data_IF_462138815641
#
_entry.id   IF_462138815641
#
_cell.length_a   1.000
_cell.length_b   1.000
_cell.length_c   1.000
_cell.angle_alpha   90.00
_cell.angle_beta   90.00
_cell.angle_gamma   90.00
#
_symmetry.space_group_name_H-M   'P 1'
#
loop_
_entity.id
_entity.type
_entity.pdbx_description
1 polymer ?
#
# COMPACT_ATOMS: atom_id res chain seq x y z
N UNK A 1 71.85 -31.10 53.89
CA UNK A 1 71.99 -30.06 52.69
C UNK A 1 71.00 -30.99 51.65
N UNK A 2 69.60 -30.00 51.58
CA UNK A 2 68.79 -30.17 51.52
C UNK A 2 67.85 -29.16 50.29
N UNK A 3 68.53 -29.36 49.05
CA UNK A 3 67.85 -28.84 47.78
C UNK A 3 66.28 -28.23 47.49
N UNK A 4 65.27 -27.48 47.80
CA UNK A 4 64.56 -27.24 47.71
C UNK A 4 64.10 -26.78 46.37
N UNK A 5 63.69 -27.55 45.26
CA UNK A 5 63.28 -27.04 44.40
C UNK A 5 61.91 -26.24 43.88
N UNK A 6 61.71 -25.22 43.82
CA UNK A 6 60.60 -24.08 43.84
C UNK A 6 60.00 -24.50 41.86
N UNK A 7 59.03 -24.88 41.71
CA UNK A 7 58.30 -25.21 40.59
C UNK A 7 57.11 -24.13 40.68
N UNK A 8 57.40 -23.41 39.54
CA UNK A 8 56.40 -22.18 38.88
C UNK A 8 55.26 -23.06 38.25
N UNK A 9 54.42 -22.81 38.95
CA UNK A 9 52.78 -22.60 37.29
C UNK A 9 52.87 -21.42 36.97
N UNK A 10 53.40 -21.44 35.67
CA UNK A 10 52.17 -20.53 34.74
C UNK A 10 51.12 -20.89 34.14
N UNK A 11 49.83 -19.79 35.11
CA UNK A 11 48.60 -19.75 34.18
C UNK A 11 48.43 -19.34 33.18
N UNK A 12 48.12 -19.83 32.20
CA UNK A 12 47.92 -19.02 31.15
C UNK A 12 46.80 -18.70 31.39
N UNK A 13 46.16 -17.63 31.00
CA UNK A 13 44.93 -17.05 31.23
C UNK A 13 44.00 -16.63 29.86
N UNK A 14 43.41 -17.71 29.85
CA UNK A 14 42.88 -17.47 28.48
C UNK A 14 41.83 -16.13 27.77
N UNK A 15 42.54 -14.92 27.68
CA UNK A 15 41.71 -13.56 27.52
C UNK A 15 40.79 -13.99 26.22
N UNK A 16 39.03 -14.02 26.64
CA UNK A 16 38.10 -14.41 25.44
C UNK A 16 37.82 -12.94 25.35
N UNK A 17 38.11 -12.43 24.00
CA UNK A 17 37.80 -11.17 23.48
C UNK A 17 36.42 -11.38 23.14
N UNK A 18 35.90 -10.71 23.96
CA UNK A 18 34.44 -10.38 23.86
C UNK A 18 34.54 -9.16 22.90
N UNK A 19 33.83 -9.44 21.38
CA UNK A 19 33.50 -8.77 20.32
C UNK A 19 32.58 -7.93 20.40
N UNK A 20 32.64 -6.75 20.41
CA UNK A 20 31.74 -5.67 20.96
C UNK A 20 30.24 -6.06 20.24
N UNK A 21 29.27 -6.30 20.90
CA UNK A 21 27.95 -5.91 20.21
C UNK A 21 27.56 -4.67 19.40
N UNK A 22 27.99 -5.02 17.78
CA UNK A 22 27.26 -4.30 17.40
C UNK A 22 25.63 -3.87 17.57
N UNK A 23 25.37 -2.29 17.77
CA UNK A 23 23.89 -1.86 17.90
C UNK A 23 23.68 -2.52 16.79
N UNK A 24 22.36 -2.99 16.72
CA UNK A 24 21.68 -3.09 15.74
C UNK A 24 21.45 -1.54 15.27
N UNK A 25 21.51 -1.64 14.00
CA UNK A 25 20.76 -0.45 13.15
C UNK A 25 19.69 -0.06 13.35
N UNK A 26 19.17 1.30 12.97
CA UNK A 26 17.36 1.56 13.15
C UNK A 26 17.25 1.61 11.85
N UNK A 27 16.06 1.23 11.42
CA UNK A 27 15.04 1.75 10.15
C UNK A 27 13.70 2.09 10.83
N UNK A 28 13.57 3.33 10.30
CA UNK A 28 12.56 3.98 10.55
C UNK A 28 11.62 4.26 9.44
N UNK A 29 10.42 3.23 9.44
CA UNK A 29 9.53 2.30 8.20
C UNK A 29 7.80 3.53 8.25
N UNK A 30 7.52 4.34 7.38
CA UNK A 30 6.42 4.20 7.22
C UNK A 30 5.59 2.94 6.00
N UNK A 31 4.39 2.76 6.80
CA UNK A 31 3.92 1.40 5.85
C UNK A 31 3.00 1.62 5.73
N UNK A 32 2.28 1.81 4.11
CA UNK A 32 0.74 1.80 3.80
C UNK A 32 0.08 1.11 3.19
N UNK A 33 0.31 -0.72 3.30
CA UNK A 33 -0.80 -1.91 3.25
C UNK A 33 -1.07 -1.65 4.78
N UNK A 34 -1.98 -3.10 4.38
CA UNK A 34 -3.14 -3.40 5.47
C UNK A 34 -1.63 -3.61 6.63
N UNK A 35 -2.13 -2.88 7.95
CA UNK A 35 -1.16 -3.86 9.36
C UNK A 35 -0.79 -5.20 9.38
N UNK A 36 -1.68 -6.13 9.11
CA UNK A 36 -0.70 -7.40 9.03
C UNK A 36 -0.21 -7.25 8.33
N UNK A 37 0.30 -7.33 7.08
CA UNK A 37 0.80 -7.30 5.68
C UNK A 37 2.43 -6.60 6.34
N UNK A 38 1.89 -5.28 6.78
CA UNK A 38 2.94 -4.42 7.35
C UNK A 38 3.85 -5.54 8.55
N UNK A 39 3.21 -5.67 9.59
CA UNK A 39 3.80 -6.58 10.67
C UNK A 39 4.35 -7.85 10.37
N UNK A 40 4.08 -8.55 9.47
CA UNK A 40 4.81 -10.03 8.88
C UNK A 40 5.81 -9.62 8.01
N UNK A 41 5.52 -8.69 7.07
CA UNK A 41 6.60 -8.73 6.12
C UNK A 41 7.91 -7.55 7.28
N UNK A 42 7.18 -7.02 8.28
CA UNK A 42 8.98 -6.53 9.21
C UNK A 42 9.52 -7.48 10.06
N UNK A 43 8.39 -8.20 10.34
CA UNK A 43 8.98 -9.51 11.08
C UNK A 43 9.96 -10.45 10.28
N UNK A 44 9.24 -10.93 9.06
CA UNK A 44 10.08 -11.77 7.93
C UNK A 44 11.45 -10.96 7.68
N UNK A 45 11.34 -9.44 7.45
CA UNK A 45 12.77 -8.76 7.35
C UNK A 45 13.71 -8.66 8.19
N UNK A 46 12.87 -8.44 9.36
CA UNK A 46 14.22 -8.76 10.75
C UNK A 46 14.60 -9.86 11.22
N UNK A 47 13.90 -10.79 11.07
CA UNK A 47 14.33 -12.28 10.83
C UNK A 47 15.90 -12.55 9.59
N UNK A 48 15.49 -12.02 8.51
CA UNK A 48 16.80 -12.33 7.59
C UNK A 48 17.86 -11.13 8.04
N UNK A 49 17.31 -10.30 8.03
CA UNK A 49 18.28 -8.91 8.62
C UNK A 49 18.11 -8.50 10.11
N UNK A 50 18.61 -9.47 11.01
CA UNK A 50 19.04 -9.61 12.56
C UNK A 50 19.93 -8.32 12.54
N UNK A 51 20.47 -7.27 12.18
CA UNK A 51 21.40 -6.53 12.14
C UNK A 51 20.75 -4.71 11.78
N UNK A 52 19.34 -5.27 11.17
CA UNK A 52 18.40 -4.19 11.56
C UNK A 52 17.21 -4.08 12.33
N UNK A 53 17.04 -3.25 13.42
CA UNK A 53 15.56 -2.94 13.43
C UNK A 53 15.02 -1.82 13.30
N UNK A 54 13.40 -2.56 12.94
CA UNK A 54 12.35 -2.00 12.35
C UNK A 54 11.71 -0.48 13.31
N UNK A 55 11.41 0.04 13.11
CA UNK A 55 10.68 1.37 14.05
C UNK A 55 9.47 1.39 12.88
N UNK A 56 8.23 0.56 12.58
CA UNK A 56 7.31 0.95 11.67
C UNK A 56 6.06 1.28 12.31
N UNK A 57 5.36 2.99 11.56
CA UNK A 57 4.76 3.32 11.70
C UNK A 57 3.35 2.62 10.47
N UNK A 58 2.35 2.53 10.84
CA UNK A 58 1.17 2.37 9.85
C UNK A 58 0.41 3.36 9.22
N UNK A 59 0.14 4.14 8.48
CA UNK A 59 -0.15 5.18 7.64
C UNK A 59 -0.97 4.80 6.43
N UNK A 60 -2.46 5.02 6.24
CA UNK A 60 -2.92 5.53 4.78
C UNK A 60 -1.61 6.05 3.97
N UNK A 61 -2.01 5.98 2.80
CA UNK A 61 -1.10 6.21 1.34
C UNK A 61 -0.97 8.05 1.46
N UNK A 62 -2.09 8.58 1.58
CA UNK A 62 -2.39 9.87 1.82
C UNK A 62 -1.84 10.53 3.37
N UNK A 63 -2.06 10.21 4.09
CA UNK A 63 -1.41 10.43 5.71
C UNK A 63 -0.16 10.23 5.44
N UNK A 64 0.24 9.18 4.86
CA UNK A 64 2.19 8.68 4.79
C UNK A 64 2.61 9.98 4.14
N UNK A 65 2.12 10.44 2.95
CA UNK A 65 2.64 11.62 1.96
C UNK A 65 2.37 13.07 2.74
N UNK A 66 1.46 13.34 3.66
CA UNK A 66 1.32 14.57 4.39
C UNK A 66 2.26 14.89 5.85
N UNK A 67 2.36 13.28 6.26
CA UNK A 67 3.42 13.34 7.15
C UNK A 67 4.65 13.54 6.86
N UNK A 68 5.40 12.68 5.90
CA UNK A 68 6.75 13.04 4.80
C UNK A 68 6.91 14.61 4.23
N UNK A 69 5.92 15.02 3.68
CA UNK A 69 5.92 16.95 3.68
C UNK A 69 5.98 17.82 5.05
N UNK A 70 5.19 17.16 6.00
CA UNK A 70 5.56 18.31 6.89
C UNK A 70 6.97 18.15 8.11
N UNK A 71 7.36 16.68 7.71
CA UNK A 71 8.62 16.37 8.64
C UNK A 71 9.83 16.62 7.33
N UNK A 72 9.87 17.07 6.02
CA UNK A 72 10.77 17.58 4.75
C UNK A 72 11.82 17.97 5.23
N UNK A 73 11.77 19.10 6.37
CA UNK A 73 13.10 20.02 7.19
C UNK A 73 13.65 18.92 7.86
N UNK A 74 13.12 18.26 8.46
CA UNK A 74 14.09 17.63 9.67
C UNK A 74 13.09 15.71 9.71
N UNK A 75 13.71 15.04 8.12
CA UNK A 75 12.79 13.82 8.46
C UNK A 75 13.31 12.80 9.49
N UNK A 76 12.27 12.09 9.90
CA UNK A 76 12.35 11.29 10.94
C UNK A 76 11.65 9.95 10.70
N UNK A 77 11.38 10.20 8.88
CA UNK A 77 11.07 8.34 8.70
C UNK A 77 12.29 8.50 7.17
N UNK A 78 12.84 7.14 7.38
CA UNK A 78 13.94 6.93 6.63
C UNK A 78 12.79 6.14 4.76
N UNK A 79 12.48 5.34 5.05
CA UNK A 79 11.46 4.51 4.08
C UNK A 79 9.68 5.08 4.02
N UNK A 80 9.05 4.86 2.73
CA UNK A 80 7.70 4.59 2.94
C UNK A 80 7.90 3.48 1.83
N UNK A 81 7.19 2.70 3.00
CA UNK A 81 6.86 0.86 2.14
C UNK A 81 5.13 0.75 1.60
N UNK A 82 5.01 0.62 0.55
CA UNK A 82 3.59 0.27 -0.01
C UNK A 82 2.81 1.27 0.14
N UNK A 83 1.44 0.79 -0.65
CA UNK A 83 0.37 2.30 -0.80
C UNK A 83 0.70 2.26 -2.01
N UNK A 84 -0.55 2.98 -2.25
CA UNK A 84 -1.03 3.62 -3.41
C UNK A 84 0.43 4.61 -4.51
N UNK A 85 0.97 4.59 -5.72
CA UNK A 85 1.74 4.96 -6.20
C UNK A 85 1.56 6.51 -6.23
N UNK A 86 0.45 6.88 -6.89
CA UNK A 86 -0.54 8.14 -7.22
C UNK A 86 0.13 9.18 -5.94
N UNK A 87 0.45 9.27 -4.64
CA UNK A 87 1.00 10.00 -3.57
C UNK A 87 2.53 9.64 -3.84
N UNK A 88 3.14 8.53 -3.80
CA UNK A 88 4.71 8.23 -3.88
C UNK A 88 5.05 9.55 -5.48
N UNK A 89 4.39 9.08 -6.33
CA UNK A 89 4.74 9.71 -7.60
C UNK A 89 4.75 11.23 -7.67
N UNK A 90 3.22 11.58 -6.41
CA UNK A 90 3.60 13.22 -5.84
C UNK A 90 4.97 13.82 -4.75
N UNK A 91 5.27 12.55 -4.45
CA UNK A 91 6.05 13.16 -3.22
C UNK A 91 7.84 12.89 -4.13
N UNK A 92 7.69 12.16 -5.08
CA UNK A 92 8.52 12.57 -6.20
C UNK A 92 9.02 13.44 -6.94
N UNK A 93 7.68 14.14 -7.34
CA UNK A 93 7.63 15.28 -8.23
C UNK A 93 8.18 16.66 -6.90
N UNK A 94 7.49 16.78 -5.90
CA UNK A 94 8.05 17.16 -4.51
C UNK A 94 9.00 17.44 -4.56
N UNK A 95 10.27 16.47 -4.72
CA UNK A 95 11.52 16.51 -4.12
C UNK A 95 11.39 15.59 -2.50
N UNK A 96 10.15 15.52 -2.21
CA UNK A 96 10.61 14.66 -0.54
C UNK A 96 11.30 13.64 -0.54
N UNK A 97 11.39 12.18 -2.20
CA UNK A 97 11.85 11.43 -1.61
C UNK A 97 13.35 11.34 -2.40
N UNK A 98 14.13 10.63 -2.18
CA UNK A 98 15.74 10.49 -3.14
C UNK A 98 16.07 9.54 -4.40
N UNK A 99 16.62 9.58 -5.50
CA UNK A 99 16.55 8.73 -5.97
C UNK A 99 17.82 7.65 -5.46
N UNK A 100 17.14 6.32 -6.08
CA UNK A 100 17.98 5.38 -5.95
C UNK A 100 17.40 4.07 -6.98
N UNK A 101 18.25 3.77 -7.42
CA UNK A 101 18.55 2.88 -8.58
C UNK A 101 18.81 1.17 -8.18
N UNK A 102 17.96 0.53 -7.52
CA UNK A 102 17.99 -0.67 -7.14
C UNK A 102 19.00 -1.65 -8.16
N UNK A 103 19.86 -2.84 -7.97
CA UNK A 103 20.22 -3.76 -8.55
C UNK A 103 19.15 -4.86 -9.47
N UNK A 104 18.10 -5.09 -8.42
CA UNK A 104 17.09 -5.88 -8.99
C UNK A 104 16.15 -5.05 -10.24
N UNK A 105 15.93 -4.15 -10.20
CA UNK A 105 15.41 -3.43 -10.89
C UNK A 105 14.91 -3.75 -12.33
N UNK A 106 15.91 -4.57 -12.66
CA UNK A 106 15.62 -5.17 -14.48
C UNK A 106 14.88 -6.66 -13.82
N UNK A 107 15.11 -7.02 -12.83
CA UNK A 107 13.98 -8.15 -12.38
C UNK A 107 12.49 -7.57 -12.15
N UNK A 108 12.23 -6.46 -11.95
CA UNK A 108 10.81 -5.87 -12.19
C UNK A 108 10.04 -6.23 -13.22
N UNK A 109 8.83 -6.36 -13.36
CA UNK A 109 7.54 -6.09 -14.14
C UNK A 109 7.78 -4.54 -15.14
N UNK A 110 7.29 -4.63 -16.50
CA UNK A 110 7.55 -3.81 -17.32
C UNK A 110 6.91 -2.15 -16.80
N UNK A 111 5.47 -2.73 -15.95
CA UNK A 111 4.62 -1.32 -15.17
C UNK A 111 6.00 -0.63 -13.88
N UNK A 112 6.35 -1.73 -13.42
CA UNK A 112 7.55 -1.04 -12.29
C UNK A 112 8.42 -0.37 -12.47
N UNK A 113 8.95 -1.09 -13.67
CA UNK A 113 10.08 -0.25 -14.39
C UNK A 113 10.07 1.40 -15.13
N UNK A 114 8.72 1.20 -15.52
CA UNK A 114 8.57 2.36 -16.16
C UNK A 114 7.96 3.39 -15.30
N UNK A 115 7.33 2.94 -13.91
CA UNK A 115 7.27 3.87 -13.25
C UNK A 115 8.42 4.70 -12.51
N UNK A 116 9.20 3.64 -11.88
CA UNK A 116 10.80 4.48 -11.25
C UNK A 116 11.49 4.97 -12.45
N UNK A 117 11.54 5.19 -13.62
CA UNK A 117 12.01 5.46 -14.63
C UNK A 117 11.34 7.14 -15.03
N UNK A 118 9.82 7.21 -15.26
CA UNK A 118 9.08 8.42 -15.23
C UNK A 118 9.69 9.03 -13.49
N UNK A 119 9.87 8.53 -12.48
CA UNK A 119 10.00 9.05 -11.08
C UNK A 119 11.37 9.12 -11.12
N UNK A 120 12.29 9.56 -12.22
CA UNK A 120 13.73 9.28 -11.77
C UNK A 120 14.43 8.76 -10.67
N UNK A 121 13.22 7.35 -10.96
CA UNK A 121 13.72 6.44 -8.94
C UNK A 121 14.27 6.96 -8.36
N UNK A 122 12.94 7.89 -7.87
CA UNK A 122 12.51 8.54 -6.59
C UNK A 122 11.43 7.81 -6.32
N UNK A 123 10.61 6.77 -6.64
CA UNK A 123 9.96 6.20 -6.43
C UNK A 123 9.66 4.56 -7.42
N UNK A 124 9.31 3.72 -6.63
CA UNK A 124 9.21 1.92 -7.29
C UNK A 124 8.28 1.31 -7.25
N UNK A 125 7.21 0.57 -8.31
CA UNK A 125 5.98 -0.52 -7.75
C UNK A 125 6.56 -1.93 -7.22
N UNK A 126 5.96 -1.95 -6.21
CA UNK A 126 6.38 -2.90 -5.99
C UNK A 126 5.24 -4.46 -6.00
N UNK A 127 4.04 -3.73 -6.20
CA UNK A 127 2.69 -4.83 -6.55
C UNK A 127 2.22 -3.90 -7.56
N UNK A 128 1.52 -4.71 -7.95
CA UNK A 128 -0.25 -3.94 -8.73
C UNK A 128 -1.90 -4.86 -8.30
N UNK A 129 -2.82 -4.11 -8.02
CA UNK A 129 -4.18 -4.61 -7.93
C UNK A 129 -5.13 -3.81 -8.17
N UNK A 130 -5.92 -4.06 -8.85
CA UNK A 130 -7.23 -3.95 -9.35
C UNK A 130 -8.39 -3.14 -8.54
N UNK A 131 -9.05 -1.69 -8.88
CA UNK A 131 -9.70 -1.25 -8.18
C UNK A 131 -11.00 -1.98 -8.59
N UNK A 132 -12.00 -2.07 -7.28
CA UNK A 132 -13.38 -2.51 -7.53
C UNK A 132 -14.14 -2.70 -5.92
N UNK A 133 -14.86 -3.22 -5.57
CA UNK A 133 -15.34 -3.50 -4.45
C UNK A 133 -15.77 -4.94 -3.71
N UNK A 134 -15.96 -4.80 -2.72
CA UNK A 134 -16.59 -6.44 -2.27
C UNK A 134 -17.96 -6.07 -1.59
N UNK A 135 -18.99 -6.71 -1.89
CA UNK A 135 -20.32 -6.83 -1.25
C UNK A 135 -20.47 -8.13 -0.46
N UNK A 136 -21.39 -8.13 0.56
CA UNK A 136 -21.41 -8.80 1.63
C UNK A 136 -22.65 -9.42 1.11
N UNK A 137 -23.03 -11.02 0.43
CA UNK A 137 -23.25 -11.71 -0.30
C UNK A 137 -25.07 -12.15 0.84
N UNK A 138 -24.69 -12.37 2.31
CA UNK A 138 -25.93 -12.24 3.31
C UNK A 138 -26.92 -11.06 3.06
N UNK A 139 -26.24 -10.09 3.21
CA UNK A 139 -26.73 -9.08 3.26
C UNK A 139 -27.59 -8.61 1.87
N UNK A 140 -26.82 -8.76 0.93
CA UNK A 140 -27.76 -8.49 -0.71
C UNK A 140 -29.19 -9.18 -0.48
N UNK A 141 -28.74 -10.84 0.10
CA UNK A 141 -29.93 -11.60 -0.03
C UNK A 141 -31.32 -11.91 0.93
N UNK A 142 -30.70 -10.90 1.98
CA UNK A 142 -31.79 -10.28 3.36
C UNK A 142 -32.55 -9.34 2.90
N UNK A 143 -31.92 -8.14 1.82
CA UNK A 143 -32.43 -7.57 1.57
C UNK A 143 -33.25 -7.18 0.31
N UNK A 144 -32.88 -8.75 -0.85
CA UNK A 144 -33.85 -9.12 -1.66
C UNK A 144 -33.11 -8.11 -3.16
N UNK A 145 -31.87 -7.35 -2.52
CA UNK A 145 -31.26 -6.23 -3.65
C UNK A 145 -30.10 -7.53 -4.97
N UNK A 146 -30.66 -6.82 -5.98
CA UNK A 146 -29.37 -7.42 -7.28
C UNK A 146 -28.25 -6.58 -6.88
N UNK A 147 -27.31 -7.66 -6.83
CA UNK A 147 -25.77 -7.43 -6.60
C UNK A 147 -25.23 -6.24 -7.53
N UNK A 148 -24.14 -5.78 -7.08
CA UNK A 148 -23.98 -4.76 -7.99
C UNK A 148 -22.81 -5.33 -8.98
N UNK A 149 -22.83 -5.09 -10.58
CA UNK A 149 -22.09 -5.45 -11.19
C UNK A 149 -21.36 -4.03 -12.08
N UNK A 150 -21.86 -3.01 -11.95
CA UNK A 150 -21.18 -1.82 -12.34
C UNK A 150 -21.25 -0.33 -11.88
N UNK A 151 -20.17 0.28 -12.08
CA UNK A 151 -20.44 1.60 -11.43
C UNK A 151 -21.33 2.32 -11.18
N UNK A 152 -22.52 2.42 -12.96
CA UNK A 152 -24.10 2.40 -12.74
C UNK A 152 -24.76 2.03 -11.56
N UNK A 153 -24.72 0.66 -11.02
CA UNK A 153 -25.60 0.10 -10.34
C UNK A 153 -25.35 0.72 -8.98
N UNK A 154 -23.93 1.03 -8.23
CA UNK A 154 -23.82 1.58 -7.26
C UNK A 154 -24.47 3.60 -6.77
N UNK A 155 -25.62 4.01 -7.73
CA UNK A 155 -25.88 4.81 -7.85
C UNK A 155 -28.00 4.85 -7.55
N UNK A 156 -27.98 3.10 -7.73
CA UNK A 156 -29.33 2.70 -6.81
C UNK A 156 -29.38 3.37 -6.01
N UNK A 157 -30.69 3.87 -5.52
CA UNK A 157 -31.30 4.22 -4.58
C UNK A 157 -31.98 3.52 -3.38
N UNK A 158 -31.65 2.24 -3.88
CA UNK A 158 -32.01 0.74 -2.77
C UNK A 158 -30.74 0.70 -2.10
N UNK A 159 -29.04 1.24 -2.39
CA UNK A 159 -28.05 1.62 -1.67
C UNK A 159 -27.77 2.67 -0.72
N UNK A 160 -29.05 3.47 -0.39
CA UNK A 160 -28.97 4.10 0.66
C UNK A 160 -28.39 4.09 1.84
N UNK A 161 -26.95 4.35 2.22
CA UNK A 161 -26.34 4.02 3.48
C UNK A 161 -25.98 2.88 3.69
N UNK A 162 -25.97 1.89 2.09
CA UNK A 162 -25.18 0.75 2.62
C UNK A 162 -23.73 0.88 1.85
N UNK A 163 -23.41 1.62 1.12
CA UNK A 163 -22.01 1.51 1.00
C UNK A 163 -20.68 2.64 1.22
N UNK A 164 -19.40 1.78 1.72
CA UNK A 164 -18.33 2.39 2.24
C UNK A 164 -17.40 2.35 1.24
N UNK A 165 -16.74 3.66 1.50
CA UNK A 165 -15.57 4.45 0.69
C UNK A 165 -14.31 5.13 1.56
N UNK A 166 -13.03 4.89 1.31
CA UNK A 166 -12.22 5.74 2.08
C UNK A 166 -12.15 7.19 1.18
N UNK A 167 -11.13 8.41 2.31
CA UNK A 167 -11.94 9.53 2.04
C UNK A 167 -10.29 9.51 1.19
N UNK A 168 -10.51 10.42 -0.05
CA UNK A 168 -9.33 10.53 -1.17
C UNK A 168 -8.68 11.48 -0.07
N UNK A 169 -8.44 12.29 0.27
CA UNK A 169 -7.53 13.16 0.88
C UNK A 169 -6.24 11.64 1.84
N UNK A 170 -6.88 11.20 2.87
CA UNK A 170 -6.23 10.25 3.68
C UNK A 170 -5.91 8.90 2.73
N UNK A 171 -6.50 8.39 1.72
CA UNK A 171 -6.48 7.11 0.93
C UNK A 171 -6.27 6.91 -0.25
N UNK A 172 -4.92 6.57 -0.95
CA UNK A 172 -4.97 6.41 -1.93
C UNK A 172 -5.90 5.51 -2.69
N UNK A 173 -6.42 4.34 -2.24
CA UNK A 173 -7.17 3.81 -2.43
C UNK A 173 -8.47 4.56 -3.23
N UNK A 174 -8.99 5.32 -2.11
CA UNK A 174 -10.45 6.42 -2.87
C UNK A 174 -9.49 7.18 -3.36
N UNK A 175 -8.49 7.92 -3.77
CA UNK A 175 -7.90 8.76 -5.11
C UNK A 175 -7.75 8.26 -5.75
N UNK A 176 -7.59 6.79 -6.04
CA UNK A 176 -7.49 5.88 -7.11
C UNK A 176 -9.04 6.17 -7.69
N UNK A 177 -9.93 5.89 -7.07
CA UNK A 177 -11.51 5.72 -7.04
C UNK A 177 -11.66 6.92 -7.88
N UNK A 178 -11.29 7.99 -7.32
CA UNK A 178 -11.86 9.38 -8.16
C UNK A 178 -10.90 9.45 -9.34
N UNK A 179 -9.84 9.50 -9.59
CA UNK A 179 -8.86 8.91 -10.49
C UNK A 179 -9.50 8.45 -11.99
N UNK A 180 -9.81 7.51 -11.38
CA UNK A 180 -10.32 6.10 -12.12
C UNK A 180 -11.92 6.74 -12.83
N UNK A 181 -12.95 6.97 -11.86
CA UNK A 181 -14.12 8.10 -12.33
C UNK A 181 -13.99 8.54 -13.07
N UNK A 182 -12.94 9.94 -13.15
CA UNK A 182 -12.51 10.80 -14.30
C UNK A 182 -12.12 10.68 -15.29
N UNK A 183 -11.19 9.32 -15.28
CA UNK A 183 -10.34 8.95 -16.43
C UNK A 183 -11.98 8.33 -17.49
N UNK A 184 -12.75 7.68 -16.94
CA UNK A 184 -13.29 6.76 -17.56
C UNK A 184 -14.60 7.66 -17.71
N UNK A 185 -14.95 8.50 -17.21
CA UNK A 185 -16.41 9.48 -17.08
C UNK A 185 -16.36 10.90 -18.14
N UNK A 186 -15.06 11.54 -17.88
CA UNK A 186 -14.31 12.83 -17.84
C UNK A 186 -14.76 13.44 -16.63
N UNK A 187 -14.08 14.75 -16.20
CA UNK A 187 -14.03 15.60 -14.87
C UNK A 187 -15.52 15.97 -14.19
N UNK A 188 -16.07 16.07 -15.32
CA UNK A 188 -17.51 16.89 -14.98
C UNK A 188 -18.21 16.05 -14.96
N UNK A 189 -18.70 15.19 -15.60
CA UNK A 189 -19.23 13.78 -15.02
C UNK A 189 -19.02 12.92 -14.12
N UNK A 190 -18.12 12.87 -14.04
CA UNK A 190 -17.28 12.13 -12.52
C UNK A 190 -17.66 12.94 -11.32
N UNK A 191 -17.64 14.13 -11.30
CA UNK A 191 -18.08 14.88 -10.33
C UNK A 191 -19.69 14.69 -10.20
N UNK A 192 -20.63 14.68 -11.12
CA UNK A 192 -21.87 14.70 -10.64
C UNK A 192 -22.32 12.85 -10.29
N UNK A 193 -21.10 12.38 -10.96
CA UNK A 193 -21.41 11.02 -10.45
C UNK A 193 -21.28 10.90 -9.27
N UNK A 194 -20.00 10.98 -8.87
CA UNK A 194 -19.63 11.04 -7.12
C UNK A 194 -20.77 11.96 -6.01
N UNK A 195 -21.62 12.91 -6.66
CA UNK A 195 -22.52 13.63 -5.75
C UNK A 195 -23.87 12.55 -5.79
N UNK A 196 -23.96 11.68 -6.74
CA UNK A 196 -25.35 11.11 -6.66
C UNK A 196 -24.35 9.52 -5.67
N UNK A 197 -23.52 8.84 -5.74
CA UNK A 197 -22.82 8.29 -4.66
C UNK A 197 -23.27 8.71 -3.47
N UNK A 198 -23.06 9.79 -3.43
CA UNK A 198 -22.31 10.55 -1.53
C UNK A 198 -23.73 9.96 -1.15
N UNK A 199 -24.81 10.13 -1.66
CA UNK A 199 -26.17 9.84 -1.42
C UNK A 199 -26.29 8.13 -0.65
N UNK A 200 -25.41 7.70 -1.03
CA UNK A 200 -25.74 5.97 -1.12
C UNK A 200 -24.65 5.79 0.09
N UNK A 201 -23.85 6.66 0.47
CA UNK A 201 -22.71 6.37 1.08
C UNK A 201 -23.13 6.78 2.89
N UNK A 202 -22.77 5.87 3.66
CA UNK A 202 -22.58 5.89 4.94
C UNK A 202 -21.60 6.65 5.40
N UNK A 203 -20.40 6.12 4.84
CA UNK A 203 -19.46 6.67 5.98
C UNK A 203 -18.06 6.57 4.81
N UNK A 204 -16.79 7.69 5.04
CA UNK A 204 -15.71 8.01 4.70
C UNK A 204 -14.64 7.59 5.51
N UNK A 205 -14.38 6.25 5.33
CA UNK A 205 -12.88 5.72 6.08
C UNK A 205 -11.55 6.30 6.36
N UNK A 206 -10.84 6.55 7.08
CA UNK A 206 -9.04 6.89 6.64
C UNK A 206 -8.37 5.55 6.13
N UNK A 207 -8.79 4.90 6.47
CA UNK A 207 -7.90 3.21 5.54
C UNK A 207 -8.72 3.33 4.52
N UNK A 208 -7.88 2.42 3.32
CA UNK A 208 -8.83 1.94 1.91
C UNK A 208 -9.09 0.52 1.88
N UNK A 209 -8.64 -0.04 3.16
CA UNK A 209 -9.35 -1.48 3.30
C UNK A 209 -10.57 -1.52 4.43
N UNK A 210 -10.58 -0.32 4.90
CA UNK A 210 -11.63 -0.54 6.26
C UNK A 210 -13.06 -0.87 5.44
N UNK A 211 -13.33 0.29 4.36
CA UNK A 211 -14.96 -0.45 3.76
C UNK A 211 -15.44 -2.15 3.92
N UNK A 212 -14.20 -2.48 3.11
CA UNK A 212 -14.70 -4.25 2.53
C UNK A 212 -14.65 -4.41 4.27
N UNK A 213 -13.73 -4.25 4.96
CA UNK A 213 -13.91 -5.42 6.22
C UNK A 213 -15.43 -5.15 7.34
N UNK A 214 -15.78 -3.32 7.02
CA UNK A 214 -16.91 -3.34 7.12
C UNK A 214 -18.23 -3.99 6.68
N UNK A 215 -18.20 -4.34 5.64
CA UNK A 215 -18.97 -4.96 4.66
C UNK A 215 -18.38 -6.83 4.97
N UNK A 216 -17.79 -7.14 5.70
CA UNK A 216 -17.38 -8.13 6.19
C UNK A 216 -17.99 -9.06 7.38
N UNK A 217 -17.96 -7.67 8.10
CA UNK A 217 -18.63 -7.88 9.38
C UNK A 217 -20.52 -7.65 9.25
N UNK A 218 -20.59 -6.94 8.65
CA UNK A 218 -22.07 -6.91 8.10
C UNK A 218 -22.61 -5.23 8.61
N UNK A 219 -21.46 -4.82 8.84
CA UNK A 219 -21.86 -3.15 8.69
C UNK A 219 -22.12 -2.50 8.09
N UNK A 220 -21.78 -2.72 6.89
CA UNK A 220 -22.23 -2.04 5.68
C UNK A 220 -22.58 -3.29 4.82
N UNK A 221 -23.24 -2.92 3.18
CA UNK A 221 -23.31 -4.03 2.25
C UNK A 221 -22.91 -4.01 1.54
N UNK A 222 -22.19 -2.58 1.05
CA UNK A 222 -20.76 -2.42 0.18
C UNK A 222 -19.69 -1.69 0.82
N UNK A 223 -18.15 -2.07 0.01
CA UNK A 223 -16.92 -1.68 0.38
C UNK A 223 -16.31 -1.49 -0.62
N UNK A 224 -16.01 -0.32 -1.45
CA UNK A 224 -15.62 0.12 -2.16
C UNK A 224 -13.91 0.10 -1.85
N UNK A 225 -12.75 -0.61 -2.80
CA UNK A 225 -11.57 -1.18 -2.58
C UNK A 225 -11.16 -1.94 -3.52
N UNK A 226 -9.82 -1.44 -3.42
CA UNK A 226 -9.04 -3.07 -4.23
C UNK A 226 -9.38 -4.38 -4.42
N UNK A 227 -9.89 -4.92 -5.14
CA UNK A 227 -10.28 -6.68 -5.03
C UNK A 227 -9.49 -7.20 -4.55
N UNK A 228 -8.32 -7.41 -4.15
CA UNK A 228 -7.22 -8.07 -3.32
C UNK A 228 -7.67 -7.68 -1.62
N UNK A 229 -8.50 -6.86 -0.91
CA UNK A 229 -8.38 -6.98 0.06
C UNK A 229 -10.11 -7.53 0.35
N UNK A 230 -11.31 -7.36 -0.65
CA UNK A 230 -11.93 -8.65 -0.68
C UNK A 230 -11.75 -9.66 -1.01
N UNK A 231 -10.89 -10.06 -1.10
CA UNK A 231 -10.45 -11.33 -1.81
C UNK A 231 -10.12 -11.72 -0.26
N UNK A 232 -9.02 -11.04 0.01
CA UNK A 232 -8.48 -11.52 1.32
C UNK A 232 -9.86 -11.73 2.69
N UNK A 233 -10.47 -11.39 2.81
CA UNK A 233 -12.11 -11.44 3.07
C UNK A 233 -12.72 -12.28 2.84
N UNK A 234 -12.89 -12.86 1.71
CA UNK A 234 -13.19 -13.88 0.85
C UNK A 234 -12.30 -15.34 1.32
N UNK A 235 -11.15 -15.48 1.50
CA UNK A 235 -10.02 -16.36 1.62
C UNK A 235 -10.47 -16.60 3.12
N UNK A 236 -11.06 -15.60 3.82
CA UNK A 236 -10.93 -15.90 5.81
C UNK A 236 -12.22 -16.21 5.99
N UNK A 237 -13.54 -16.53 4.88
CA UNK A 237 -14.33 -17.24 5.24
C UNK A 237 -15.52 -15.92 5.73
N UNK A 238 -15.46 -14.88 5.06
CA UNK A 238 -16.49 -14.02 5.12
C UNK A 238 -17.40 -13.83 4.25
N UNK A 239 -18.76 -13.69 4.26
CA UNK A 239 -19.54 -13.89 2.97
C UNK A 239 -19.54 -12.76 2.15
N UNK A 240 -18.45 -12.20 1.64
CA UNK A 240 -17.85 -11.22 0.98
C UNK A 240 -17.86 -12.09 -0.80
N UNK A 241 -17.99 -10.93 -1.27
CA UNK A 241 -17.83 -11.21 -3.05
C UNK A 241 -17.26 -9.79 -3.43
N UNK A 242 -15.77 -10.55 -4.20
CA UNK A 242 -15.10 -9.20 -4.77
C UNK A 242 -15.68 -9.14 -6.48
N UNK A 243 -16.20 -7.97 -6.67
CA UNK A 243 -16.44 -7.44 -8.22
C UNK A 243 -15.15 -6.42 -8.89
N UNK A 244 -15.18 -6.52 -10.07
CA UNK A 244 -14.90 -5.69 -11.29
C UNK A 244 -15.79 -5.03 -11.84
N UNK A 245 -15.84 -3.31 -11.98
CA UNK A 245 -17.06 -2.68 -12.23
C UNK A 245 -17.01 -2.97 -13.88
N UNK A 246 -17.95 -3.32 -14.59
CA UNK A 246 -18.29 -3.97 -15.69
C UNK A 246 -18.18 -3.07 -16.88
N UNK A 247 -18.39 -1.49 -16.49
CA UNK A 247 -17.49 -0.58 -17.66
C UNK A 247 -16.11 -0.44 -17.46
N UNK A 248 -15.49 -1.13 -17.27
CA UNK A 248 -14.18 -0.68 -16.93
C UNK A 248 -13.22 -0.19 -15.00
N UNK A 249 -11.82 -0.73 -15.29
CA UNK A 249 -11.57 0.04 -13.74
C UNK A 249 -10.29 0.69 -13.66
N UNK A 250 -9.72 1.07 -12.98
CA UNK A 250 -8.48 1.84 -12.68
C UNK A 250 -7.56 0.68 -12.33
N UNK A 251 -6.34 0.44 -11.81
CA UNK A 251 -5.31 -0.02 -10.75
C UNK A 251 -4.50 0.52 -10.07
N UNK A 252 -3.83 -0.10 -9.27
CA UNK A 252 -2.91 0.69 -8.14
C UNK A 252 -1.47 0.03 -8.53
N UNK A 253 -0.75 0.88 -8.90
CA UNK A 253 0.95 0.17 -9.10
C UNK A 253 1.50 0.81 -7.28
N UNK A 254 1.11 -0.04 -6.31
CA UNK A 254 1.62 -0.42 -4.97
C UNK A 254 3.37 0.04 -4.98
N UNK A 255 3.45 0.92 -4.52
CA UNK A 255 4.93 2.01 -4.47
C UNK A 255 5.49 2.06 -3.26
N UNK A 256 7.46 1.97 -3.46
CA UNK A 256 8.27 2.38 -2.30
C UNK A 256 9.12 3.26 -2.96
N UNK A 257 9.16 4.23 -1.85
CA UNK A 257 10.01 5.22 -1.58
C UNK A 257 10.96 5.23 -0.62
N UNK A 258 12.71 5.67 -0.86
CA UNK A 258 13.22 6.33 0.35
C UNK A 258 13.37 7.80 0.36
N UNK A 259 13.12 8.50 1.45
CA UNK A 259 12.60 10.19 2.11
C UNK A 259 14.00 10.74 1.44
N UNK A 260 13.97 11.43 1.41
CA UNK A 260 14.86 12.69 1.25
C UNK A 260 15.41 12.84 2.39
N UNK A 261 16.86 12.80 2.67
CA UNK A 261 17.65 13.38 4.54
C UNK A 261 17.19 11.44 5.11
N UNK A 262 16.84 10.89 4.27
CA UNK A 262 16.79 9.61 5.60
C UNK A 262 17.89 9.60 6.51
N UNK A 263 17.63 9.04 8.08
CA UNK A 263 18.82 9.02 8.56
C UNK A 263 19.65 7.83 8.63
N UNK A 264 19.04 6.79 8.30
CA UNK A 264 19.26 5.62 8.11
C UNK A 264 19.75 5.14 6.62
N UNK A 265 20.27 6.13 5.70
CA UNK A 265 20.09 5.71 4.27
C UNK A 265 20.45 4.07 3.97
N UNK A 266 21.50 3.79 4.83
CA UNK A 266 22.08 2.13 4.68
C UNK A 266 21.01 0.91 4.79
N UNK A 267 20.34 0.97 5.82
CA UNK A 267 19.49 0.42 6.38
C UNK A 267 17.73 0.81 5.56
N UNK A 268 17.45 1.93 4.75
CA UNK A 268 17.03 2.07 4.23
C UNK A 268 16.76 1.70 2.67
N UNK A 269 17.99 1.05 1.83
CA UNK A 269 18.65 0.89 0.87
C UNK A 269 18.53 -0.52 1.15
N UNK A 270 18.84 -1.33 1.94
CA UNK A 270 18.76 -2.85 2.49
C UNK A 270 17.29 -3.19 2.40
N UNK A 271 16.25 -2.56 3.12
CA UNK A 271 14.85 -2.80 2.94
C UNK A 271 14.06 -2.64 1.39
N UNK A 272 14.53 -2.19 0.80
CA UNK A 272 14.28 -1.65 -0.64
C UNK A 272 15.60 -2.53 -1.53
N UNK A 273 16.20 -2.86 -1.93
CA UNK A 273 16.42 -3.92 -2.16
C UNK A 273 15.86 -5.72 -1.77
N UNK A 274 15.62 -5.91 -0.41
CA UNK A 274 15.15 -6.97 -0.22
C UNK A 274 13.44 -6.57 -0.80
N UNK A 275 12.80 -5.96 -0.32
CA UNK A 275 11.42 -6.02 -1.24
C UNK A 275 11.18 -5.78 -2.07
N UNK A 276 12.16 -5.71 -3.22
CA UNK A 276 12.27 -5.73 -4.72
C UNK A 276 12.31 -7.21 -4.80
N UNK A 277 13.13 -8.30 -3.87
CA UNK A 277 13.59 -10.00 -4.31
C UNK A 277 12.58 -10.25 -4.22
N UNK A 278 12.22 -11.48 -5.00
CA UNK A 278 11.43 -12.17 -5.14
C UNK A 278 10.83 -13.34 -4.22
N UNK A 279 12.02 -13.85 -3.24
CA UNK A 279 11.76 -13.79 -2.17
C UNK A 279 10.65 -13.01 -1.20
N UNK A 280 11.39 -11.87 -0.76
CA UNK A 280 10.40 -11.24 -0.25
C UNK A 280 8.89 -10.92 -0.45
N UNK A 281 8.24 -11.03 -1.75
CA UNK A 281 7.50 -10.48 -2.43
C UNK A 281 6.59 -11.89 -2.90
N UNK A 282 6.98 -13.14 -2.87
CA UNK A 282 6.74 -14.11 -2.99
C UNK A 282 6.30 -15.04 -1.74
N UNK A 283 6.33 -14.25 -0.19
CA UNK A 283 5.70 -14.45 1.13
C UNK A 283 5.00 -13.29 1.21
N UNK A 284 4.73 -12.34 0.55
CA UNK A 284 3.02 -11.62 0.68
C UNK A 284 2.21 -12.22 0.21
N UNK A 285 1.95 -13.36 -0.30
CA UNK A 285 0.61 -14.20 -0.09
C UNK A 285 0.62 -14.83 1.38
N UNK A 286 1.36 -14.87 2.41
CA UNK A 286 1.43 -15.68 3.79
C UNK A 286 0.90 -14.56 4.90
N UNK A 287 1.26 -12.98 4.11
CA UNK A 287 0.20 -12.30 4.94
C UNK A 287 -1.37 -11.61 4.00
N UNK A 288 -1.62 -12.51 3.61
CA UNK A 288 -2.63 -12.38 2.40
C UNK A 288 -2.80 -11.21 2.00
N UNK A 289 -2.19 -10.84 1.64
CA UNK A 289 -1.64 -9.73 0.30
C UNK A 289 -1.69 -10.11 -0.80
N UNK A 290 -2.67 -9.94 -1.88
CA UNK A 290 -3.00 -10.76 -2.85
C UNK A 290 -3.07 -10.05 -3.97
N UNK A 291 -2.17 -9.09 -4.17
CA UNK A 291 -1.81 -8.12 -5.16
C UNK A 291 -0.64 -8.93 -6.70
N UNK A 292 -0.64 -8.37 -7.38
CA UNK A 292 0.38 -8.91 -8.31
C UNK A 292 1.45 -8.65 -7.77
N UNK A 293 2.90 -9.47 -7.79
CA UNK A 293 4.35 -9.16 -7.29
C UNK A 293 4.90 -8.60 -8.85
N UNK A 294 5.63 -7.07 -8.86
CA UNK A 294 6.66 -7.04 -9.22
C UNK A 294 8.07 -7.15 -9.89
N UNK A 295 8.04 -8.19 -8.84
CA UNK A 295 9.11 -9.04 -9.54
C UNK A 295 8.78 -10.44 -10.19
N UNK A 296 9.41 -10.70 -11.49
CA UNK A 296 8.83 -11.53 -12.41
C UNK A 296 8.98 -13.05 -11.96
N UNK A 297 10.26 -13.29 -10.96
CA UNK A 297 10.13 -14.51 -10.70
C UNK A 297 9.37 -14.81 -9.32
N UNK A 298 8.96 -13.78 -8.47
CA UNK A 298 7.96 -14.24 -7.59
C UNK A 298 6.49 -14.60 -7.70
N UNK A 299 6.49 -15.72 -6.91
CA UNK A 299 5.34 -17.04 -6.95
C UNK A 299 3.99 -15.92 -6.67
N UNK A 300 2.94 -15.55 -7.39
CA UNK A 300 1.75 -15.42 -7.65
C UNK A 300 0.78 -16.36 -6.82
N UNK A 301 0.06 -15.13 -6.27
CA UNK A 301 -0.95 -16.56 -5.53
C UNK A 301 -2.05 -16.92 -6.09
N UNK A 302 -2.57 -17.80 -6.03
CA UNK A 302 -3.74 -18.44 -6.51
C UNK A 302 -5.09 -17.55 -6.15
N UNK A 303 -5.27 -16.81 -5.27
CA UNK A 303 -6.41 -16.01 -5.13
C UNK A 303 -6.14 -14.76 -5.63
N UNK A 304 -4.98 -14.25 -6.26
CA UNK A 304 -4.71 -12.91 -6.79
C UNK A 304 -5.65 -12.69 -7.50
N UNK A 305 -6.34 -11.85 -7.71
CA UNK A 305 -7.06 -11.20 -9.16
C UNK A 305 -6.14 -10.81 -10.23
N UNK A 306 -6.24 -11.65 -11.23
CA UNK A 306 -5.62 -11.71 -12.77
C UNK A 306 -6.13 -10.45 -13.72
N UNK A 307 -5.09 -9.61 -14.22
CA UNK A 307 -5.55 -8.63 -14.90
C UNK A 307 -6.04 -9.12 -15.87
N UNK A 308 -5.45 -10.00 -16.59
CA UNK A 308 -6.26 -10.50 -17.93
C UNK A 308 -7.53 -10.77 -18.22
N UNK A 309 -8.62 -11.23 -16.37
CA UNK A 309 -9.83 -11.14 -16.35
C UNK A 309 -10.57 -9.74 -16.14
N UNK A 310 -9.86 -8.88 -15.93
CA UNK A 310 -10.58 -7.77 -15.26
C UNK A 310 -10.50 -6.20 -16.74
N UNK A 311 -11.54 -5.86 -16.67
CA UNK A 311 -11.19 -4.75 -17.81
C UNK A 311 -10.41 -3.84 -17.38
N UNK A 312 -9.62 -3.54 -17.69
CA UNK A 312 -8.63 -2.59 -17.09
C UNK A 312 -8.78 -1.11 -18.12
N UNK A 313 -8.96 -0.16 -17.57
CA UNK A 313 -8.71 1.60 -18.27
C UNK A 313 -6.89 1.33 -18.62
N UNK A 314 -6.35 2.08 -19.83
CA UNK A 314 -5.64 2.71 -19.48
C UNK A 314 -4.81 3.78 -18.70
N UNK A 315 -4.73 3.45 -17.29
CA UNK A 315 -4.63 4.36 -16.10
C UNK A 315 -3.46 5.15 -16.39
N UNK A 316 -3.71 6.80 -16.31
CA UNK A 316 -2.34 7.79 -17.01
C UNK A 316 -1.67 8.20 -15.39
N UNK A 317 -1.09 7.27 -14.77
CA UNK A 317 -0.54 7.21 -13.36
C UNK A 317 0.67 8.70 -13.63
N UNK A 318 1.42 9.19 -14.94
CA UNK A 318 2.05 10.35 -15.16
C UNK A 318 0.70 11.31 -14.98
N UNK A 319 -0.21 11.61 -15.16
CA UNK A 319 -1.40 12.76 -15.35
C UNK A 319 -1.68 12.60 -13.79
N UNK A 320 -2.17 11.61 -13.63
CA UNK A 320 -2.46 11.56 -12.23
C UNK A 320 -1.96 11.24 -10.90
N UNK A 321 -0.85 11.09 -10.69
CA UNK A 321 -0.30 11.06 -10.04
C UNK A 321 1.18 12.42 -10.25
N UNK A 322 0.82 13.85 -10.28
CA UNK A 322 1.18 15.08 -10.43
C UNK A 322 0.53 15.43 -9.83
N UNK A 323 1.58 16.61 -8.83
CA UNK A 323 1.22 17.06 -7.67
C UNK A 323 0.24 17.92 -7.97
N UNK A 324 0.22 18.84 -9.04
CA UNK A 324 -0.67 19.89 -9.24
C UNK A 324 -2.19 19.31 -9.83
N UNK A 325 -2.03 18.19 -10.52
CA UNK A 325 -3.44 17.58 -10.77
C UNK A 325 -4.74 16.91 -9.42
N UNK A 326 -3.32 16.25 -9.03
CA UNK A 326 -4.02 15.69 -7.34
C UNK A 326 -4.67 16.23 -6.51
N UNK A 327 -3.89 17.83 -6.55
CA UNK A 327 -4.09 19.20 -5.79
C UNK A 327 -5.81 19.20 -5.87
N UNK A 328 -5.50 19.59 -7.60
CA UNK A 328 -6.60 20.03 -8.02
C UNK A 328 -8.08 19.08 -7.24
N UNK A 329 -7.85 17.65 -8.08
CA UNK A 329 -8.90 17.22 -7.95
C UNK A 329 -9.28 16.49 -6.31
N UNK A 330 -8.13 16.94 -5.42
CA UNK A 330 -8.27 16.98 -3.88
C UNK A 330 -9.46 17.85 -3.66
N UNK A 331 -9.24 19.38 -4.21
CA UNK A 331 -9.45 20.33 -3.42
C UNK A 331 -11.18 20.93 -4.07
N UNK A 332 -11.37 20.00 -5.19
CA UNK A 332 -12.66 20.04 -5.75
C UNK A 332 -13.24 19.21 -5.26
N UNK A 333 -13.19 17.81 -4.38
CA UNK A 333 -13.75 16.49 -3.96
C UNK A 333 -14.09 17.22 -2.42
N UNK A 334 -13.53 18.15 -2.21
CA UNK A 334 -13.57 18.70 -0.84
C UNK A 334 -14.46 19.74 -0.62
N UNK A 335 -14.29 20.60 -1.76
CA UNK A 335 -15.67 21.77 -2.19
C UNK A 335 -17.06 20.77 -2.22
N UNK A 336 -16.96 19.90 -3.19
CA UNK A 336 -18.03 19.72 -3.90
C UNK A 336 -18.83 17.93 -3.31
N UNK A 337 -18.29 17.45 -2.48
CA UNK A 337 -18.27 16.23 -1.50
C UNK A 337 -18.44 16.20 -0.30
N UNK A 338 -17.03 16.68 -0.37
CA UNK A 338 -16.54 16.54 1.41
C UNK A 338 -17.19 17.38 2.35
N UNK A 339 -17.91 18.60 2.26
CA UNK A 339 -18.22 19.28 2.96
C UNK A 339 -19.81 18.64 3.15
N UNK A 340 -20.14 17.74 2.64
CA UNK A 340 -21.40 17.18 3.49
C UNK A 340 -21.21 15.38 3.62
N UNK A 341 -19.85 15.41 3.40
CA UNK A 341 -19.75 13.85 4.15
C UNK A 341 -19.19 14.24 5.31
N UNK A 342 -19.58 14.78 6.48
CA UNK A 342 -19.00 15.21 7.92
C UNK A 342 -20.16 14.43 8.77
#
# INVERSE_FOLDING_TARGET
MHRVTLMAVIAAGSALSALPAQAAEKLNMICSADVVVCEQMTNLFEKQHPEIKVSMVRLSAGEAYARIRTEARNPRTDIWWAGTGDPHMQAADEGLTQAYKSPLLDQQQDWARKQAESAQFRTVGVYAGALGWGYNTKLVEQKKLKAPACWADLLDPSWKGEIQMANPNSSGTAYNTLATLVQIMGEEKAFDYLKKLNANISQYTKSGSAPVKAAARGETTIGIVFMHDAVAMQVDGFPVKAVAPCEGTGYEIGSMSIVKGARNLAAAKVWYDWALSADAQSHMKDAKSFQLPSNKNAAISEYAPRFENIKLIDYDFKTYGDSAKRKALLSRWDKEIGASAQ
#
